data_IF_066645129567
#
_entry.id   IF_066645129567
#
_cell.length_a   1.000
_cell.length_b   1.000
_cell.length_c   1.000
_cell.angle_alpha   90.00
_cell.angle_beta   90.00
_cell.angle_gamma   90.00
#
_symmetry.space_group_name_H-M   'P 1'
#
loop_
_entity.id
_entity.type
_entity.pdbx_description
1 polymer ?
#
# COMPACT_ATOMS: atom_id res chain seq x y z
N UNK A 1 85.74 11.85 -20.11
CA UNK A 1 85.80 9.90 -20.42
C UNK A 1 84.45 9.65 -19.51
N UNK A 2 83.54 9.09 -19.69
CA UNK A 2 82.41 8.04 -18.92
C UNK A 2 80.84 9.01 -19.04
N UNK A 3 80.08 9.14 -19.95
CA UNK A 3 78.30 9.24 -20.37
C UNK A 3 77.92 8.34 -19.19
N UNK A 4 77.10 8.72 -18.12
CA UNK A 4 75.63 7.90 -17.63
C UNK A 4 74.25 8.77 -18.16
N UNK A 5 73.93 7.60 -18.60
CA UNK A 5 72.44 8.19 -19.10
C UNK A 5 71.84 7.78 -18.07
N UNK A 6 70.29 8.65 -18.19
CA UNK A 6 69.48 9.10 -17.37
C UNK A 6 68.23 8.38 -18.42
N UNK A 7 67.80 6.99 -17.57
CA UNK A 7 66.28 6.12 -18.24
C UNK A 7 65.11 6.84 -17.32
N UNK A 8 64.31 8.10 -18.31
CA UNK A 8 62.62 8.20 -17.71
C UNK A 8 61.76 7.27 -18.02
N UNK A 9 61.36 6.14 -17.00
CA UNK A 9 60.25 5.76 -17.10
C UNK A 9 58.82 6.27 -16.71
N UNK A 10 57.56 6.48 -18.09
CA UNK A 10 56.54 6.79 -17.75
C UNK A 10 56.10 5.84 -17.07
N UNK A 11 55.61 5.77 -16.10
CA UNK A 11 54.17 4.70 -15.42
C UNK A 11 53.31 5.51 -15.99
N UNK A 12 52.42 4.59 -16.65
CA UNK A 12 50.96 4.77 -17.01
C UNK A 12 50.05 4.16 -15.75
N UNK A 13 49.41 5.40 -14.96
CA UNK A 13 48.43 4.78 -14.00
C UNK A 13 46.86 4.48 -14.63
N UNK A 14 46.74 3.32 -15.01
CA UNK A 14 45.67 2.74 -15.18
C UNK A 14 44.79 2.81 -14.21
N UNK A 15 44.04 3.84 -13.89
CA UNK A 15 42.48 4.14 -12.84
C UNK A 15 41.26 2.94 -13.32
N UNK A 16 41.59 2.19 -12.52
CA UNK A 16 40.14 0.99 -12.54
C UNK A 16 39.21 1.54 -11.63
N UNK A 17 38.06 2.04 -12.60
CA UNK A 17 36.83 2.43 -11.92
C UNK A 17 36.48 1.35 -11.12
N UNK A 18 36.24 1.11 -9.93
CA UNK A 18 35.88 -0.10 -8.92
C UNK A 18 34.25 0.74 -9.35
N UNK A 19 33.41 -0.17 -10.13
CA UNK A 19 32.07 0.26 -9.43
C UNK A 19 31.27 -0.21 -8.35
N UNK A 20 31.42 0.34 -7.39
CA UNK A 20 30.89 -0.44 -6.01
C UNK A 20 29.51 -0.58 -6.43
N UNK A 21 28.89 -1.89 -5.74
CA UNK A 21 28.04 -1.84 -5.44
C UNK A 21 27.82 -1.43 -4.29
N UNK A 22 26.67 -0.37 -4.83
CA UNK A 22 25.70 0.61 -3.62
C UNK A 22 25.00 -0.56 -3.11
N UNK A 23 24.88 -1.10 -1.80
CA UNK A 23 24.09 -1.45 -0.70
C UNK A 23 22.65 -0.66 -0.72
N UNK A 24 21.74 -1.18 -1.32
CA UNK A 24 19.79 -0.10 -1.13
C UNK A 24 19.72 -0.46 0.18
N UNK A 25 20.31 0.58 0.69
CA UNK A 25 19.91 1.46 1.46
C UNK A 25 18.06 1.89 2.22
N UNK A 26 17.75 0.86 3.29
CA UNK A 26 16.48 0.92 3.81
C UNK A 26 16.51 2.42 4.46
N UNK A 27 15.69 3.33 3.71
CA UNK A 27 14.53 4.95 3.72
C UNK A 27 13.53 4.77 4.58
N UNK A 28 14.00 5.73 6.24
CA UNK A 28 11.91 5.22 6.72
C UNK A 28 11.45 6.94 5.90
N UNK A 29 10.07 6.80 5.88
CA UNK A 29 9.34 7.47 5.04
C UNK A 29 8.01 8.02 6.23
N UNK A 30 7.99 9.25 6.49
CA UNK A 30 6.44 9.20 6.98
C UNK A 30 5.80 10.59 6.56
N UNK A 31 4.69 10.32 6.02
CA UNK A 31 3.47 10.73 5.27
C UNK A 31 2.01 10.64 5.32
N UNK A 32 1.12 11.77 4.67
CA UNK A 32 0.05 12.01 4.38
C UNK A 32 -0.35 11.04 3.38
N UNK A 33 -1.64 10.44 3.49
CA UNK A 33 -1.86 10.13 2.35
C UNK A 33 -3.05 10.76 1.57
N UNK A 34 -3.05 10.76 0.22
CA UNK A 34 -3.75 11.45 -0.32
C UNK A 34 -4.48 10.92 -1.50
N UNK A 35 -5.58 10.77 -2.05
CA UNK A 35 -6.21 10.13 -3.38
C UNK A 35 -6.30 11.04 -3.81
N UNK A 36 -6.26 10.15 -5.51
CA UNK A 36 -6.07 10.75 -7.11
C UNK A 36 -7.14 9.83 -7.60
N UNK A 37 -8.12 10.69 -9.02
CA UNK A 37 -8.10 10.08 -10.13
C UNK A 37 -7.77 10.69 -10.93
N UNK A 38 -6.91 9.61 -11.33
CA UNK A 38 -6.21 10.11 -12.92
C UNK A 38 -4.61 10.88 -12.29
N UNK A 39 -4.70 12.00 -12.78
CA UNK A 39 -3.57 12.89 -12.38
C UNK A 39 -4.48 13.95 -11.28
N UNK A 40 -5.44 13.93 -11.09
CA UNK A 40 -6.84 15.10 -10.22
C UNK A 40 -6.32 14.65 -8.88
N UNK A 41 -5.90 15.31 -8.20
CA UNK A 41 -5.74 15.29 -6.43
C UNK A 41 -7.77 15.43 -5.95
N UNK A 42 -7.90 14.11 -5.38
CA UNK A 42 -9.34 14.48 -4.33
C UNK A 42 -9.07 14.91 -3.62
N UNK A 43 -8.51 14.16 -1.76
CA UNK A 43 -8.62 14.95 -0.55
C UNK A 43 -7.51 14.02 -0.42
N UNK A 44 -7.12 14.51 1.05
CA UNK A 44 -6.79 13.18 2.43
C UNK A 44 -7.25 12.60 2.60
N UNK A 45 -6.96 10.90 2.71
CA UNK A 45 -7.76 9.95 3.66
C UNK A 45 -7.79 10.29 5.16
N UNK A 46 -8.72 10.50 5.97
CA UNK A 46 -9.19 10.96 7.36
C UNK A 46 -8.62 9.89 8.15
N UNK A 47 -7.76 10.33 8.67
CA UNK A 47 -6.70 9.60 10.27
C UNK A 47 -8.63 8.67 10.94
N UNK A 48 -9.30 8.82 10.86
CA UNK A 48 -10.82 8.77 11.27
C UNK A 48 -11.43 7.36 10.17
N UNK A 49 -11.72 6.45 11.19
CA UNK A 49 -12.38 5.06 10.44
C UNK A 49 -13.60 5.67 10.27
N UNK A 50 -14.34 5.20 9.30
CA UNK A 50 -15.81 5.42 9.35
C UNK A 50 -16.66 4.50 10.08
N UNK A 51 -17.72 4.32 10.59
CA UNK A 51 -18.74 3.45 11.51
C UNK A 51 -18.44 1.81 11.25
N UNK A 52 -18.13 1.46 10.64
CA UNK A 52 -17.56 0.00 10.18
C UNK A 52 -15.86 -0.51 10.45
N UNK A 53 -14.81 0.63 10.73
CA UNK A 53 -13.69 0.77 11.25
C UNK A 53 -13.16 0.55 9.96
N UNK A 54 -13.61 1.20 8.44
CA UNK A 54 -12.58 1.07 7.77
C UNK A 54 -12.13 2.38 7.23
N UNK A 55 -11.30 2.32 6.38
CA UNK A 55 -10.52 3.81 5.85
C UNK A 55 -11.34 4.17 4.56
N UNK A 56 -11.41 5.63 4.36
CA UNK A 56 -12.38 6.30 3.17
C UNK A 56 -12.99 7.55 3.68
N UNK A 57 -13.23 8.12 4.90
CA UNK A 57 -13.03 9.02 4.99
C UNK A 57 -12.09 10.80 4.41
N UNK A 58 -12.77 11.08 3.61
CA UNK A 58 -11.84 12.22 2.74
C UNK A 58 -11.80 13.54 3.90
N UNK A 59 -10.77 14.15 3.66
CA UNK A 59 -10.44 15.54 4.51
C UNK A 59 -9.67 16.72 3.47
N UNK A 60 -10.00 17.65 3.58
CA UNK A 60 -8.72 19.14 3.34
C UNK A 60 -7.47 18.90 3.91
N UNK A 61 -8.13 18.86 5.60
CA UNK A 61 -7.17 18.87 6.80
C UNK A 61 -5.95 18.27 6.41
N UNK A 62 -4.73 18.96 6.51
CA UNK A 62 -3.56 18.05 6.79
C UNK A 62 -3.37 17.83 8.03
N UNK A 63 -3.98 18.57 8.81
CA UNK A 63 -3.81 17.79 10.71
C UNK A 63 -4.98 17.16 10.38
N UNK A 64 -5.80 16.64 9.93
CA UNK A 64 -6.88 15.25 9.80
C UNK A 64 -6.42 14.55 9.01
N UNK A 65 -5.67 14.26 8.30
CA UNK A 65 -5.13 13.24 7.57
C UNK A 65 -4.21 11.83 8.30
N UNK A 66 -4.53 11.29 7.53
CA UNK A 66 -4.16 9.62 7.53
C UNK A 66 -2.41 9.86 7.63
N UNK A 67 -1.59 9.31 8.46
CA UNK A 67 -0.13 10.14 8.42
C UNK A 67 0.14 8.24 8.64
N UNK A 68 1.17 7.94 8.28
CA UNK A 68 1.71 6.29 8.19
C UNK A 68 3.47 6.51 7.81
N UNK A 69 3.69 5.40 8.57
CA UNK A 69 5.48 5.18 8.71
C UNK A 69 5.78 4.37 8.04
N UNK A 70 6.94 4.05 7.42
CA UNK A 70 7.44 3.06 7.04
C UNK A 70 8.80 2.84 6.47
N UNK A 71 9.20 1.90 6.26
CA UNK A 71 10.62 1.48 5.42
C UNK A 71 10.76 1.06 4.38
N UNK A 72 10.63 1.85 3.00
CA UNK A 72 11.45 0.68 1.97
C UNK A 72 12.88 0.89 1.74
N UNK A 73 12.74 -0.15 0.33
CA UNK A 73 14.01 -0.11 0.28
C UNK A 73 13.39 0.33 -2.03
N UNK A 74 14.82 0.46 -2.18
CA UNK A 74 14.77 0.54 -3.76
C UNK A 74 14.16 -0.71 -4.67
N UNK A 75 13.55 -1.98 -4.16
CA UNK A 75 13.57 -2.69 -5.01
C UNK A 75 12.65 -3.70 -4.90
N UNK A 76 11.04 -2.75 -4.82
CA UNK A 76 9.71 -2.75 -5.11
C UNK A 76 9.19 -4.32 -4.37
N UNK A 77 9.89 -4.16 -2.77
CA UNK A 77 9.41 -4.80 -1.99
C UNK A 77 8.03 -4.72 -1.06
N UNK A 78 7.28 -5.71 -1.25
CA UNK A 78 6.08 -5.00 0.21
C UNK A 78 6.59 -4.60 1.71
N UNK A 79 5.82 -3.75 2.39
CA UNK A 79 6.06 -3.32 3.10
C UNK A 79 5.13 -2.69 4.54
N UNK A 80 5.31 -3.10 5.58
CA UNK A 80 4.27 -2.29 6.36
C UNK A 80 4.27 -0.81 6.34
N UNK A 81 2.88 -0.18 7.11
CA UNK A 81 2.77 1.13 6.92
C UNK A 81 2.07 1.27 8.10
N UNK A 82 2.65 1.56 9.47
CA UNK A 82 2.31 1.54 10.48
C UNK A 82 1.66 3.16 10.81
N UNK A 83 0.64 3.46 11.21
CA UNK A 83 -0.23 3.99 11.17
C UNK A 83 0.33 5.06 12.25
N UNK A 84 0.41 6.19 12.25
CA UNK A 84 0.20 7.20 13.84
C UNK A 84 -0.25 7.47 14.22
N UNK A 85 -0.22 7.16 15.40
CA UNK A 85 -1.61 7.05 16.42
C UNK A 85 -2.77 5.93 16.62
N UNK A 86 -2.31 4.95 16.00
CA UNK A 86 -3.13 3.91 15.68
C UNK A 86 -3.06 2.94 16.84
N UNK A 87 -4.26 2.67 17.28
CA UNK A 87 -4.25 1.41 18.30
C UNK A 87 -2.81 0.44 18.67
N UNK A 88 -2.80 -0.04 19.51
CA UNK A 88 -1.70 -0.78 19.91
C UNK A 88 -2.09 -2.51 19.47
N UNK A 89 -3.10 -2.69 19.20
CA UNK A 89 -3.19 -3.93 18.81
C UNK A 89 -3.14 -4.28 17.02
N UNK A 90 -3.57 -3.03 16.79
CA UNK A 90 -3.68 -2.79 15.09
C UNK A 90 -3.39 -1.85 14.62
N UNK A 91 -1.96 -2.12 14.94
CA UNK A 91 -1.41 -0.65 14.34
C UNK A 91 -0.50 -0.44 12.92
N UNK A 92 -0.99 -0.93 12.40
CA UNK A 92 -0.58 -1.49 10.94
C UNK A 92 -1.40 -0.96 9.91
N UNK A 93 -1.66 -0.07 8.96
CA UNK A 93 -2.41 -0.07 7.52
C UNK A 93 -2.60 -1.33 6.83
N UNK A 94 -3.62 -2.23 6.91
CA UNK A 94 -3.67 -2.93 6.09
C UNK A 94 -4.87 -3.95 5.32
N UNK A 95 -5.00 -4.78 4.76
CA UNK A 95 -6.00 -5.37 3.99
C UNK A 95 -7.11 -5.84 5.06
N UNK A 96 -8.11 -6.19 5.23
CA UNK A 96 -9.12 -6.46 6.02
C UNK A 96 -10.35 -7.56 4.89
N UNK A 97 -10.76 -8.59 4.57
CA UNK A 97 -10.89 -9.44 3.89
C UNK A 97 -12.54 -9.21 4.01
N UNK A 98 -12.89 -8.68 2.91
CA UNK A 98 -14.49 -7.76 2.95
C UNK A 98 -15.58 -8.58 2.96
N UNK A 99 -16.71 -7.83 3.29
CA UNK A 99 -17.94 -9.03 4.31
C UNK A 99 -18.92 -9.84 3.29
N UNK A 100 -18.40 -9.47 1.96
CA UNK A 100 -19.50 -10.57 1.00
C UNK A 100 -18.31 -11.35 0.47
N UNK A 101 -16.96 -11.81 0.60
CA UNK A 101 -16.31 -12.34 0.13
C UNK A 101 -16.92 -13.87 0.42
N UNK A 102 -16.44 -14.69 -0.31
CA UNK A 102 -17.08 -16.31 -0.61
C UNK A 102 -15.58 -17.01 -0.48
N UNK A 103 -14.21 -16.60 -0.48
CA UNK A 103 -13.48 -16.96 0.13
C UNK A 103 -12.10 -15.35 0.53
N UNK A 104 -10.66 -16.29 0.01
CA UNK A 104 -9.71 -14.64 0.81
C UNK A 104 -9.22 -14.01 -0.60
N UNK A 105 -9.28 -15.02 -2.03
CA UNK A 105 -8.58 -14.86 -2.63
C UNK A 105 -8.60 -13.55 -3.87
N UNK A 106 -8.34 -12.66 -3.89
CA UNK A 106 -8.64 -11.71 -5.02
C UNK A 106 -7.68 -12.06 -6.37
N UNK A 107 -8.97 -12.65 -7.27
CA UNK A 107 -8.92 -13.06 -8.17
C UNK A 107 -9.43 -12.48 -9.85
N UNK A 108 -8.99 -12.13 -10.73
CA UNK A 108 -9.48 -11.96 -11.92
C UNK A 108 -10.42 -12.79 -12.39
N UNK A 109 -11.91 -12.07 -12.20
CA UNK A 109 -13.06 -12.50 -12.55
C UNK A 109 -13.98 -12.65 -10.69
N UNK A 110 -13.21 -12.66 -10.28
CA UNK A 110 -13.92 -12.55 -8.99
C UNK A 110 -14.51 -11.15 -8.54
N UNK A 111 -15.88 -11.14 -7.85
CA UNK A 111 -16.44 -10.14 -6.85
C UNK A 111 -15.58 -9.68 -5.41
N UNK A 112 -14.20 -10.43 -5.02
CA UNK A 112 -13.68 -10.05 -4.11
C UNK A 112 -12.84 -8.82 -4.00
N UNK A 113 -13.17 -8.65 -2.43
CA UNK A 113 -12.17 -7.29 -2.45
C UNK A 113 -11.71 -7.39 -0.84
N UNK A 114 -11.20 -6.44 -0.57
CA UNK A 114 -10.66 -5.92 0.91
C UNK A 114 -10.89 -4.69 1.26
N UNK A 115 -11.18 -4.29 3.11
CA UNK A 115 -11.47 -3.39 2.82
C UNK A 115 -9.68 -2.44 3.39
N UNK A 116 -9.56 -1.21 3.31
CA UNK A 116 -8.68 -0.50 3.63
C UNK A 116 -8.82 -0.20 5.51
N UNK A 117 -8.00 -0.71 6.15
CA UNK A 117 -8.11 -0.96 7.68
C UNK A 117 -6.83 -0.88 8.35
N UNK A 118 -7.12 -0.59 9.93
CA UNK A 118 -6.24 -0.96 10.73
C UNK A 118 -6.18 -2.15 10.91
N UNK A 119 -4.73 -3.31 11.02
CA UNK A 119 -4.49 -4.74 10.88
C UNK A 119 -3.65 -4.74 12.36
N UNK A 120 -3.80 -6.07 13.16
CA UNK A 120 -2.36 -6.99 13.50
C UNK A 120 -1.09 -6.83 12.63
N UNK A 121 -0.13 -6.90 13.01
CA UNK A 121 0.98 -6.95 11.94
C UNK A 121 1.11 -8.65 11.29
N UNK A 122 1.42 -8.95 10.22
CA UNK A 122 1.42 -9.83 9.28
C UNK A 122 2.73 -10.13 8.78
N UNK A 123 3.37 -11.88 8.96
CA UNK A 123 4.52 -12.28 8.48
C UNK A 123 4.62 -11.55 6.61
N UNK A 124 5.46 -10.98 6.43
CA UNK A 124 6.07 -10.72 4.89
C UNK A 124 5.81 -11.56 4.13
N UNK A 125 5.02 -11.99 2.91
CA UNK A 125 4.70 -12.92 1.91
C UNK A 125 3.74 -13.80 2.85
N UNK A 126 3.50 -13.55 3.82
CA UNK A 126 1.47 -14.27 4.24
C UNK A 126 0.91 -14.47 3.25
N UNK A 127 0.37 -15.37 3.48
CA UNK A 127 -1.30 -15.50 2.92
C UNK A 127 -2.12 -15.15 3.68
N UNK A 128 -3.88 -14.36 3.68
CA UNK A 128 -4.71 -14.03 4.69
C UNK A 128 -4.65 -14.79 5.57
N UNK A 129 -4.46 -14.37 6.94
CA UNK A 129 -5.03 -14.98 8.26
C UNK A 129 -5.57 -14.56 9.02
N UNK A 130 -5.67 -15.22 10.43
CA UNK A 130 -6.62 -14.77 11.33
C UNK A 130 -5.65 -13.73 12.06
N UNK A 131 -5.66 -12.15 12.60
CA UNK A 131 -5.71 -11.38 13.74
C UNK A 131 -6.47 -10.45 13.83
N UNK A 132 -6.14 -9.40 14.88
CA UNK A 132 -7.41 -8.02 15.10
C UNK A 132 -6.43 -7.31 14.15
N UNK A 133 -8.21 -6.91 13.84
CA UNK A 133 -8.74 -5.55 13.02
C UNK A 133 -9.68 -4.28 13.56
N UNK A 134 -9.61 -3.42 12.82
CA UNK A 134 -10.89 -2.02 13.21
C UNK A 134 -12.21 -2.53 12.77
N UNK A 135 -12.44 -3.43 11.83
CA UNK A 135 -13.57 -4.08 11.74
C UNK A 135 -14.37 -4.77 12.38
N UNK A 136 -13.80 -6.10 13.05
CA UNK A 136 -14.08 -7.16 13.87
C UNK A 136 -14.31 -6.27 15.13
N UNK A 137 -13.28 -5.43 15.32
CA UNK A 137 -13.73 -5.04 16.89
C UNK A 137 -15.19 -4.16 17.16
N UNK A 138 -16.04 -3.89 15.54
CA UNK A 138 -17.16 -3.53 15.41
C UNK A 138 -18.23 -3.86 15.41
N UNK A 139 -18.35 -4.71 14.22
CA UNK A 139 -19.13 -6.13 13.90
C UNK A 139 -19.17 -7.37 14.40
N UNK A 140 -18.50 -7.54 15.24
CA UNK A 140 -18.23 -9.25 16.15
C UNK A 140 -17.77 -10.40 14.71
N UNK A 141 -17.31 -10.10 13.87
CA UNK A 141 -17.28 -10.57 13.01
C UNK A 141 -15.41 -11.10 11.90
N UNK A 142 -15.56 -12.78 12.60
CA UNK A 142 -14.05 -12.58 12.39
C UNK A 142 -13.45 -12.07 10.62
N UNK A 143 -12.75 -11.68 10.55
CA UNK A 143 -12.03 -11.49 8.58
C UNK A 143 -10.75 -11.85 9.15
N UNK A 144 -10.46 -12.40 7.78
CA UNK A 144 -8.89 -12.50 7.46
C UNK A 144 -7.89 -11.26 7.15
N UNK A 145 -7.17 -11.42 7.68
CA UNK A 145 -6.09 -9.56 7.15
C UNK A 145 -4.85 -10.19 6.31
N UNK A 146 -4.30 -8.90 5.91
CA UNK A 146 -2.70 -8.76 5.93
C UNK A 146 -2.62 -7.45 5.53
N UNK A 147 -1.07 -7.31 6.57
CA UNK A 147 -0.53 -5.89 6.54
C UNK A 147 0.75 -5.57 5.68
N UNK A 148 1.46 -6.71 5.39
CA UNK A 148 2.60 -6.66 4.24
C UNK A 148 1.97 -6.41 2.60
N UNK A 149 1.04 -5.50 2.65
CA UNK A 149 0.41 -5.76 0.87
C UNK A 149 0.87 -4.29 0.06
N UNK A 150 1.44 -3.20 0.83
CA UNK A 150 1.93 -1.94 0.29
C UNK A 150 3.51 -1.94 -0.51
N UNK A 151 3.46 -1.48 -1.72
CA UNK A 151 4.33 -1.35 -2.53
C UNK A 151 4.55 0.56 -2.66
N UNK A 152 5.83 1.23 -2.52
CA UNK A 152 6.00 2.19 -3.03
C UNK A 152 6.96 2.91 -3.53
N UNK A 153 6.76 3.64 -4.68
CA UNK A 153 7.43 3.93 -5.90
C UNK A 153 8.01 5.30 -4.68
N UNK A 154 9.20 5.62 -4.64
CA UNK A 154 9.86 6.83 -4.20
C UNK A 154 9.94 7.55 -5.61
N UNK A 155 9.70 7.46 -6.54
CA UNK A 155 10.05 9.17 -7.54
C UNK A 155 8.26 9.11 -8.15
N UNK A 156 7.42 8.16 -7.97
CA UNK A 156 5.98 8.78 -8.02
C UNK A 156 5.28 9.17 -7.32
N UNK A 157 6.04 9.23 -6.09
CA UNK A 157 5.36 8.52 -4.45
C UNK A 157 4.08 8.07 -4.45
N UNK A 158 3.67 6.67 -5.17
CA UNK A 158 2.81 6.12 -5.02
C UNK A 158 2.82 5.10 -4.49
N UNK A 159 2.00 4.91 -3.65
CA UNK A 159 1.27 3.66 -2.69
C UNK A 159 0.65 2.62 -3.99
N UNK A 160 0.79 2.00 -3.74
CA UNK A 160 0.19 0.30 -4.36
C UNK A 160 0.19 -0.69 -3.92
N UNK A 161 -1.61 -1.30 -3.60
CA UNK A 161 -1.65 -2.93 -2.50
C UNK A 161 -1.22 -3.66 -3.31
N UNK A 162 -0.95 -4.81 -2.96
CA UNK A 162 -0.22 -6.30 -3.54
C UNK A 162 -1.04 -7.59 -2.46
N UNK A 163 -2.22 -8.17 -2.60
CA UNK A 163 -2.74 -8.43 -1.60
C UNK A 163 -2.17 -10.46 -2.17
N UNK A 164 -1.85 -11.01 -1.26
CA UNK A 164 -1.43 -12.55 -1.43
C UNK A 164 -2.36 -13.87 -1.16
N UNK A 165 -3.06 -13.95 -2.16
CA UNK A 165 -3.78 -14.85 -2.09
C UNK A 165 -3.70 -16.49 -1.43
N UNK A 166 -4.22 -17.27 -1.38
CA UNK A 166 -4.03 -18.43 -0.47
C UNK A 166 -3.07 -19.54 -0.98
N UNK A 167 -3.05 -19.41 -2.15
CA UNK A 167 -2.24 -19.76 -3.19
C UNK A 167 -0.78 -19.43 -3.93
N UNK A 168 -0.10 -18.05 -2.81
CA UNK A 168 0.64 -17.71 -3.17
C UNK A 168 0.67 -16.64 -4.10
N UNK A 169 -0.29 -16.52 -4.85
CA UNK A 169 -0.34 -15.94 -6.18
C UNK A 169 -0.61 -14.18 -5.60
N UNK A 170 -0.10 -13.43 -6.60
CA UNK A 170 -0.20 -11.92 -6.01
C UNK A 170 -0.73 -10.92 -7.16
N UNK A 171 -1.86 -11.35 -7.52
CA UNK A 171 -2.68 -10.61 -9.02
C UNK A 171 -2.86 -8.87 -8.63
N UNK A 172 -2.50 -8.32 -9.76
CA UNK A 172 -2.48 -6.41 -9.87
C UNK A 172 -3.98 -6.34 -9.15
N UNK A 173 -3.65 -5.20 -8.09
CA UNK A 173 -4.72 -4.69 -7.10
C UNK A 173 -5.20 -3.47 -7.90
N UNK A 174 -6.46 -3.19 -7.53
CA UNK A 174 -7.14 -1.77 -7.96
C UNK A 174 -7.20 -0.79 -6.31
N UNK A 175 -7.41 0.17 -5.92
CA UNK A 175 -8.03 0.60 -4.87
C UNK A 175 -9.52 1.30 -5.93
N UNK A 176 -10.28 1.67 -5.42
CA UNK A 176 -11.88 1.91 -5.15
C UNK A 176 -12.25 2.44 -4.11
N UNK A 177 -12.54 3.64 -4.48
CA UNK A 177 -13.55 4.33 -3.59
C UNK A 177 -14.57 4.73 -3.81
N UNK A 178 -15.47 4.65 -2.42
CA UNK A 178 -17.10 4.46 -2.48
C UNK A 178 -17.56 5.73 -1.73
N UNK A 179 -17.96 6.63 -2.83
CA UNK A 179 -17.53 8.37 -1.87
C UNK A 179 -18.83 8.05 -0.77
N UNK A 180 -20.06 7.38 -1.31
CA UNK A 180 -21.10 7.28 0.09
C UNK A 180 -21.26 6.68 0.96
N UNK A 181 -20.25 5.71 1.10
CA UNK A 181 -19.96 5.09 2.04
C UNK A 181 -18.70 5.13 2.73
N UNK A 182 -17.66 6.04 2.19
CA UNK A 182 -16.69 6.91 3.01
C UNK A 182 -15.55 5.40 3.08
N UNK A 183 -15.87 4.66 2.23
CA UNK A 183 -14.47 3.47 2.38
C UNK A 183 -13.75 3.20 0.94
N UNK A 184 -12.39 2.92 0.83
CA UNK A 184 -11.58 2.32 -0.09
C UNK A 184 -11.68 1.30 0.20
N UNK A 185 -11.77 0.20 -1.22
CA UNK A 185 -11.82 -1.12 -0.93
C UNK A 185 -10.24 -1.37 -1.72
N UNK A 186 -9.83 -2.87 -1.93
CA UNK A 186 -8.99 -3.06 -2.62
C UNK A 186 -9.58 -4.61 -3.85
N UNK A 187 -9.31 -4.51 -4.66
CA UNK A 187 -9.84 -5.62 -5.08
C UNK A 187 -9.17 -5.68 -6.94
N UNK A 188 -9.14 -7.42 -7.33
CA UNK A 188 -8.80 -7.91 -8.50
C UNK A 188 -9.38 -7.44 -9.69
N UNK A 189 -10.19 -7.22 -9.66
CA UNK A 189 -11.41 -7.01 -10.84
C UNK A 189 -12.28 -6.09 -10.38
N UNK A 190 -12.39 -4.86 -10.49
CA UNK A 190 -13.22 -3.76 -10.53
C UNK A 190 -14.58 -3.73 -11.56
N UNK A 191 -14.48 -4.84 -12.37
CA UNK A 191 -15.64 -4.97 -13.19
C UNK A 191 -16.78 -5.78 -12.55
N UNK A 192 -16.09 -6.47 -12.24
CA UNK A 192 -17.06 -7.57 -11.44
C UNK A 192 -17.27 -7.46 -10.01
N UNK A 193 -16.67 -6.53 -9.12
CA UNK A 193 -17.05 -5.89 -8.25
C UNK A 193 -18.30 -4.92 -8.59
N UNK A 194 -18.09 -4.11 -9.15
CA UNK A 194 -18.85 -2.82 -9.60
C UNK A 194 -19.95 -3.49 -10.16
N UNK A 195 -20.28 -4.67 -10.92
CA UNK A 195 -21.44 -5.69 -11.20
C UNK A 195 -21.99 -6.18 -10.08
N UNK A 196 -21.26 -6.74 -8.83
CA UNK A 196 -22.11 -7.57 -7.74
C UNK A 196 -22.35 -6.50 -7.23
N UNK A 197 -22.15 -5.24 -6.66
CA UNK A 197 -23.04 -4.52 -5.90
C UNK A 197 -23.51 -3.23 -6.83
N UNK A 198 -24.27 -3.00 -8.50
CA UNK A 198 -24.36 -2.33 -8.59
C UNK A 198 -25.77 -1.63 -8.24
N UNK A 199 -26.41 -2.82 -7.70
CA UNK A 199 -28.20 -2.15 -7.32
C UNK A 199 -27.98 -1.27 -5.95
N UNK A 200 -27.36 -1.79 -5.09
CA UNK A 200 -26.38 -1.03 -4.01
C UNK A 200 -26.17 0.36 -4.28
N UNK A 201 -25.45 0.38 -5.04
CA UNK A 201 -24.92 2.16 -5.23
C UNK A 201 -26.27 3.02 -5.80
N UNK A 202 -26.63 1.72 -6.84
CA UNK A 202 -27.58 2.81 -7.43
C UNK A 202 -28.69 3.39 -6.17
N UNK A 203 -29.11 2.28 -5.31
CA UNK A 203 -30.23 2.90 -4.36
C UNK A 203 -29.53 3.77 -3.45
N UNK A 204 -27.76 3.88 -3.28
CA UNK A 204 -27.41 4.75 -2.22
C UNK A 204 -26.64 6.13 -2.69
N UNK A 205 -27.33 5.98 -4.53
CA UNK A 205 -26.61 7.01 -5.11
C UNK A 205 -25.01 7.45 -4.84
N UNK A 206 -23.89 5.87 -5.03
CA UNK A 206 -22.71 6.03 -4.74
C UNK A 206 -22.24 5.61 -5.77
N UNK A 207 -21.23 6.08 -6.16
CA UNK A 207 -20.17 6.38 -7.06
C UNK A 207 -18.87 5.79 -6.70
N UNK A 208 -18.69 4.56 -7.19
CA UNK A 208 -16.97 3.70 -7.12
C UNK A 208 -16.78 4.23 -8.04
N UNK A 209 -15.37 4.69 -7.29
CA UNK A 209 -14.11 5.23 -8.72
C UNK A 209 -13.17 4.37 -8.34
N UNK A 210 -11.97 4.29 -9.47
CA UNK A 210 -10.80 3.50 -9.39
C UNK A 210 -9.95 5.28 -9.04
N UNK A 211 -9.36 4.80 -8.11
CA UNK A 211 -7.99 6.07 -7.60
C UNK A 211 -6.91 5.09 -7.30
N UNK A 212 -5.70 6.24 -7.36
CA UNK A 212 -4.77 6.26 -7.24
C UNK A 212 -4.26 7.06 -5.68
N UNK A 213 -2.96 5.84 -5.41
CA UNK A 213 -3.00 6.91 -3.41
C UNK A 213 -1.70 6.96 -3.46
N UNK A 214 -1.39 8.38 -3.17
CA UNK A 214 0.22 8.80 -3.10
C UNK A 214 0.45 9.35 -1.18
N UNK A 215 2.12 9.12 -1.21
CA UNK A 215 2.18 9.59 0.55
C UNK A 215 2.61 11.07 -0.01
N UNK A 216 2.35 11.75 0.93
CA UNK A 216 3.28 13.55 0.37
C UNK A 216 3.21 13.99 1.80
N UNK A 217 4.59 14.63 1.92
CA UNK A 217 4.87 15.54 3.23
C UNK A 217 4.00 16.15 3.93
#
# INVERSE_FOLDING_TARGET
MRLLLRSVIIGAFVSHVVSGLSIPRAESTTCKLQLFQDSTPLQYVSFKLNEFGEYGILTKSTTKALEVTFIHRNNSQRMDMMVTGGYTDTPMLGGISGFFNEGEDLNLGSHHYTYVGLTAQTPSGSTPQTGANSFDTIKDYERKIESVIWLFDSATKQVTPQWINTDKSAPKNYLIYINKQNVIIITADKDKFVAKFREEFEMQGANPIEVTMKCLE
#
